data_IF_307887186724
#
_entry.id   IF_307887186724
#
_cell.length_a   1.000
_cell.length_b   1.000
_cell.length_c   1.000
_cell.angle_alpha   90.00
_cell.angle_beta   90.00
_cell.angle_gamma   90.00
#
_symmetry.space_group_name_H-M   'P 1'
#
loop_
_entity.id
_entity.type
_entity.pdbx_description
1 polymer ?
#
# COMPACT_ATOMS: atom_id res chain seq x y z
N UNK A 1 -2.82 -7.33 5.51
CA UNK A 1 -1.31 -7.44 4.63
C UNK A 1 -0.89 -8.75 4.95
N UNK A 2 -0.05 -9.14 4.05
CA UNK A 2 0.23 -10.22 4.12
C UNK A 2 2.06 -10.38 4.33
N UNK A 3 3.12 -11.38 4.85
CA UNK A 3 4.48 -11.33 5.10
C UNK A 3 4.69 -11.29 3.62
N UNK A 4 5.42 -10.02 3.46
CA UNK A 4 6.24 -9.54 2.25
C UNK A 4 5.94 -8.28 1.56
N UNK A 5 4.56 -8.18 1.82
CA UNK A 5 3.58 -7.13 1.53
C UNK A 5 4.36 -5.89 2.00
N UNK A 6 4.54 -4.90 1.34
CA UNK A 6 5.39 -3.33 1.24
C UNK A 6 4.13 -2.23 1.29
N UNK A 7 4.19 -1.43 2.32
CA UNK A 7 2.98 0.14 1.57
C UNK A 7 3.71 1.12 1.94
N UNK A 8 3.68 1.79 0.91
CA UNK A 8 4.39 2.89 0.86
C UNK A 8 3.90 4.60 0.67
N UNK A 9 4.17 5.56 1.35
CA UNK A 9 3.25 6.75 1.14
C UNK A 9 4.15 7.84 1.24
N UNK A 10 4.09 8.49 0.53
CA UNK A 10 4.63 9.95 0.28
C UNK A 10 3.93 11.38 0.66
N UNK A 11 4.97 12.70 0.24
CA UNK A 11 4.46 13.81 0.62
C UNK A 11 5.48 14.81 0.95
N UNK A 12 4.40 16.07 1.54
CA UNK A 12 5.41 16.83 2.22
C UNK A 12 4.91 16.98 3.26
N UNK A 13 6.06 17.59 4.38
CA UNK A 13 6.30 17.92 5.41
C UNK A 13 5.57 19.31 5.52
N UNK A 14 5.06 20.36 6.33
CA UNK A 14 4.75 21.53 6.70
C UNK A 14 6.06 22.32 7.51
N UNK A 15 6.37 23.11 6.79
CA UNK A 15 7.44 23.93 7.79
C UNK A 15 7.36 24.88 8.99
N UNK A 16 6.17 24.14 8.89
CA UNK A 16 5.25 24.61 10.76
C UNK A 16 5.67 23.16 11.96
N UNK A 17 6.29 23.34 13.58
CA UNK A 17 6.00 22.65 14.15
C UNK A 17 5.05 21.52 14.38
N UNK A 18 4.63 19.95 14.22
CA UNK A 18 4.07 19.46 14.41
C UNK A 18 4.18 18.06 14.82
N UNK A 19 3.10 17.77 15.06
CA UNK A 19 3.27 16.18 15.31
C UNK A 19 2.39 15.33 14.20
N UNK A 20 3.49 14.73 13.64
CA UNK A 20 2.93 13.72 12.69
C UNK A 20 2.41 11.83 13.23
N UNK A 21 1.01 11.42 12.65
CA UNK A 21 0.84 9.99 13.18
C UNK A 21 0.16 9.40 11.95
N UNK A 22 1.28 8.12 12.32
CA UNK A 22 0.58 6.94 11.30
C UNK A 22 -0.25 5.86 12.23
N UNK A 23 -0.85 5.25 11.93
CA UNK A 23 -1.42 3.91 12.47
C UNK A 23 -2.17 3.03 11.61
N UNK A 24 -1.24 1.87 11.88
CA UNK A 24 -1.69 1.06 11.02
C UNK A 24 -2.78 -0.01 11.78
N UNK A 25 -4.19 -0.18 11.28
CA UNK A 25 -5.57 -0.22 11.83
C UNK A 25 -5.79 -1.81 11.16
N UNK A 26 -6.36 -3.09 13.00
CA UNK A 26 -6.75 -4.31 12.55
C UNK A 26 -8.03 -4.15 13.80
N UNK A 27 -8.76 -4.91 13.13
CA UNK A 27 -10.45 -5.23 13.84
C UNK A 27 -10.38 -4.07 15.37
N UNK A 28 -9.09 -4.91 16.19
CA UNK A 28 -9.66 -4.28 17.94
C UNK A 28 -8.32 -3.66 18.35
N UNK A 29 -7.28 -3.83 17.14
CA UNK A 29 -6.00 -3.40 18.21
C UNK A 29 -5.48 -2.24 16.13
N UNK A 30 -3.95 -1.62 17.51
CA UNK A 30 -3.39 -1.04 16.60
C UNK A 30 -1.75 -1.76 16.43
N UNK A 31 -1.58 -2.52 15.47
CA UNK A 31 -0.62 -3.52 15.49
C UNK A 31 0.75 -2.63 15.44
N UNK A 32 1.05 -1.22 14.61
CA UNK A 32 1.85 -0.75 14.53
C UNK A 32 1.31 0.97 14.53
N UNK A 33 1.94 1.88 15.57
CA UNK A 33 1.93 3.08 15.55
C UNK A 33 3.00 3.77 15.34
N UNK A 34 3.27 4.88 14.65
CA UNK A 34 4.31 5.56 14.37
C UNK A 34 3.99 6.97 14.59
N UNK A 35 4.51 7.76 15.88
CA UNK A 35 5.03 9.08 16.12
C UNK A 35 5.80 10.14 15.66
N UNK A 36 5.73 10.87 15.51
CA UNK A 36 7.11 12.13 15.46
C UNK A 36 6.23 13.36 15.91
N UNK A 37 6.80 14.13 16.95
CA UNK A 37 7.10 15.73 16.93
C UNK A 37 8.09 16.38 16.51
N UNK A 38 7.46 17.07 15.25
CA UNK A 38 8.83 17.79 14.58
C UNK A 38 9.18 19.31 15.66
N UNK A 39 10.20 20.02 16.08
CA UNK A 39 11.43 19.04 15.14
C UNK A 39 12.09 18.49 16.02
N UNK A 40 11.57 17.36 16.74
CA UNK A 40 12.33 16.71 17.60
C UNK A 40 12.92 15.44 16.24
N UNK A 41 13.88 14.87 16.58
CA UNK A 41 14.97 14.42 16.15
C UNK A 41 14.99 12.78 16.09
N UNK A 42 13.34 12.08 16.63
CA UNK A 42 13.58 10.81 16.81
C UNK A 42 11.63 10.41 16.60
N UNK A 43 12.02 9.43 16.12
CA UNK A 43 10.13 8.80 16.13
C UNK A 43 9.88 8.04 16.90
N UNK A 44 8.60 7.92 17.30
CA UNK A 44 7.72 6.72 18.35
C UNK A 44 7.66 5.75 17.78
N UNK A 45 7.64 4.78 18.00
CA UNK A 45 6.88 3.88 17.71
C UNK A 45 6.71 2.89 18.72
N UNK A 46 4.85 2.67 18.54
CA UNK A 46 4.16 1.65 19.84
C UNK A 46 3.33 0.78 18.97
N UNK A 47 2.56 0.42 19.94
CA UNK A 47 1.49 -1.07 19.35
C UNK A 47 0.04 -0.41 20.43
N UNK A 48 -1.19 -0.73 20.20
CA UNK A 48 -2.27 -0.62 21.39
C UNK A 48 -3.02 -1.98 21.17
N UNK A 49 -2.78 -2.63 22.02
CA UNK A 49 -4.34 -3.81 22.12
C UNK A 49 -5.96 -3.04 22.88
N UNK A 50 -6.80 -2.73 21.98
CA UNK A 50 -7.82 -1.88 22.49
C UNK A 50 -7.62 -0.35 23.02
N UNK A 51 -7.63 -0.13 24.15
CA UNK A 51 -7.30 1.06 24.87
C UNK A 51 -6.19 1.16 25.33
N UNK A 52 -5.32 0.12 25.84
CA UNK A 52 -4.62 0.08 25.72
C UNK A 52 -2.59 -0.21 25.43
N UNK A 53 -1.84 0.92 25.65
CA UNK A 53 -0.60 0.89 24.92
C UNK A 53 0.61 0.37 25.21
N UNK A 54 1.08 0.12 24.41
CA UNK A 54 2.51 -0.94 24.66
C UNK A 54 3.78 0.11 25.10
N UNK A 55 4.86 -0.22 25.47
CA UNK A 55 5.79 0.16 25.79
C UNK A 55 6.24 0.70 24.47
N UNK A 56 6.61 2.59 24.53
CA UNK A 56 7.08 3.14 23.74
C UNK A 56 8.74 3.10 23.45
N UNK A 57 8.92 3.02 21.81
CA UNK A 57 10.50 2.50 21.23
C UNK A 57 10.69 3.68 20.78
N UNK A 58 11.95 4.02 20.80
CA UNK A 58 12.85 5.24 19.92
C UNK A 58 13.51 5.24 18.65
N UNK A 59 13.04 5.45 17.64
CA UNK A 59 13.85 4.99 16.25
C UNK A 59 14.63 6.76 15.91
N UNK A 60 15.34 6.61 14.71
CA UNK A 60 15.77 7.91 14.12
C UNK A 60 14.52 8.13 13.44
N UNK A 61 14.63 9.59 12.78
CA UNK A 61 13.51 10.59 12.45
C UNK A 61 13.34 10.12 10.98
N UNK A 62 11.91 9.92 10.94
CA UNK A 62 11.62 9.35 9.42
C UNK A 62 11.05 10.90 8.73
N UNK A 63 10.89 11.76 9.53
CA UNK A 63 10.40 13.19 8.75
C UNK A 63 11.31 14.52 9.14
N UNK A 64 11.38 15.58 8.41
CA UNK A 64 11.93 16.82 8.16
C UNK A 64 10.49 18.06 8.49
N UNK A 65 10.91 19.32 8.47
CA UNK A 65 10.40 20.23 8.47
C UNK A 65 10.58 20.88 7.24
N UNK A 66 9.43 21.13 6.41
CA UNK A 66 9.26 21.24 5.24
C UNK A 66 10.11 20.41 3.90
N UNK A 67 10.00 19.48 3.93
CA UNK A 67 10.94 18.52 3.33
C UNK A 67 9.87 17.34 2.68
N UNK A 68 10.06 17.00 1.90
CA UNK A 68 9.56 15.79 0.72
C UNK A 68 9.94 14.55 1.90
N UNK A 69 9.02 13.81 1.83
CA UNK A 69 9.15 12.35 2.37
C UNK A 69 8.74 11.19 1.46
N UNK A 70 9.27 10.02 1.20
CA UNK A 70 8.65 8.93 1.20
C UNK A 70 9.23 7.76 1.98
N UNK A 71 8.04 7.11 2.54
CA UNK A 71 7.97 6.18 3.96
C UNK A 71 7.82 4.90 3.38
N UNK A 72 8.52 3.61 3.46
CA UNK A 72 7.85 2.20 3.33
C UNK A 72 7.83 1.61 4.21
N UNK A 73 6.75 0.54 4.95
CA UNK A 73 6.53 0.10 5.84
C UNK A 73 6.55 -1.66 4.88
N UNK A 74 7.58 -2.34 5.39
CA UNK A 74 7.64 -3.96 5.07
C UNK A 74 7.04 -4.91 5.94
N UNK A 75 5.71 -6.19 5.77
CA UNK A 75 5.64 -6.88 6.74
C UNK A 75 6.85 -7.89 6.51
N UNK A 76 7.30 -8.19 7.87
CA UNK A 76 8.01 -9.78 7.74
C UNK A 76 7.79 -10.68 8.74
N UNK A 77 8.47 -11.73 8.44
CA UNK A 77 8.07 -12.45 9.55
C UNK A 77 7.94 -12.50 11.11
N UNK A 78 8.29 -11.22 11.85
CA UNK A 78 8.67 -10.55 13.58
C UNK A 78 8.66 -9.59 13.28
N UNK A 79 8.94 -9.06 12.23
CA UNK A 79 9.45 -7.17 12.63
C UNK A 79 8.27 -6.55 11.66
N UNK A 80 7.96 -5.35 11.59
CA UNK A 80 7.68 -4.06 10.94
C UNK A 80 9.04 -3.81 10.28
N UNK A 81 9.60 -3.48 8.81
CA UNK A 81 10.46 -2.86 8.92
C UNK A 81 10.21 -1.52 8.26
N UNK A 82 10.85 -0.22 8.46
CA UNK A 82 10.85 0.67 7.99
C UNK A 82 11.73 1.28 6.97
N UNK A 83 11.64 1.71 6.25
CA UNK A 83 12.56 1.84 5.02
C UNK A 83 12.22 3.66 4.85
N UNK A 84 13.29 4.47 4.44
CA UNK A 84 13.26 6.14 4.14
C UNK A 84 13.64 6.17 2.83
N UNK A 85 13.30 6.25 2.05
CA UNK A 85 13.89 6.71 0.55
C UNK A 85 14.50 5.19 0.51
N UNK A 86 13.97 4.54 0.52
CA UNK A 86 13.94 2.70 -0.35
C UNK A 86 15.60 2.36 1.06
N UNK A 87 15.97 3.21 1.82
CA UNK A 87 16.92 2.80 2.60
C UNK A 87 16.45 2.18 3.95
N UNK A 88 16.46 0.91 5.07
CA UNK A 88 16.02 0.40 5.92
C UNK A 88 16.60 0.97 6.61
N UNK A 89 15.71 2.51 7.76
CA UNK A 89 16.32 2.58 9.04
C UNK A 89 15.70 2.30 10.33
N UNK A 90 15.14 1.57 10.60
CA UNK A 90 14.14 0.74 11.77
C UNK A 90 13.71 -0.31 11.62
N UNK A 91 13.32 -0.94 12.44
CA UNK A 91 12.78 -2.25 12.92
C UNK A 91 12.12 -2.25 13.74
N UNK A 92 10.52 -2.55 13.89
CA UNK A 92 9.70 -2.35 14.96
C UNK A 92 9.47 -4.36 15.18
N UNK A 93 9.75 -4.80 16.49
CA UNK A 93 9.39 -6.03 16.77
C UNK A 93 7.60 -6.53 16.59
N UNK A 94 6.96 -7.48 15.88
CA UNK A 94 5.69 -7.39 16.35
C UNK A 94 5.73 -7.91 17.76
N UNK A 95 5.06 -7.19 18.46
CA UNK A 95 4.86 -7.89 19.74
C UNK A 95 3.19 -8.93 19.85
N UNK A 96 4.08 -9.82 21.11
CA UNK A 96 2.73 -10.81 21.72
C UNK A 96 0.95 -10.18 21.06
N UNK A 97 0.45 -10.63 20.66
CA UNK A 97 -1.14 -10.49 20.70
C UNK A 97 -1.31 -9.43 19.46
N UNK A 98 -0.93 -8.63 18.81
CA UNK A 98 -0.87 -8.25 17.95
C UNK A 98 -1.04 -8.85 16.56
N UNK A 99 -2.62 -8.20 15.86
CA UNK A 99 -3.15 -9.02 14.90
C UNK A 99 -2.90 -8.46 13.55
N UNK A 100 -1.62 -8.43 13.45
CA UNK A 100 -0.50 -7.91 11.97
C UNK A 100 -0.92 -8.34 10.86
N UNK A 101 -1.64 -10.05 11.03
CA UNK A 101 -2.16 -10.29 9.70
C UNK A 101 -3.56 -9.80 8.94
N UNK A 102 -4.16 -9.10 9.77
CA UNK A 102 -5.26 -8.79 9.74
C UNK A 102 -5.80 -7.13 10.10
N UNK A 103 -4.87 -6.54 9.66
CA UNK A 103 -4.44 -5.05 9.57
C UNK A 103 -5.40 -4.69 7.95
N UNK A 104 -5.95 -3.70 8.08
CA UNK A 104 -7.26 -3.49 6.54
C UNK A 104 -7.10 -1.90 6.24
N UNK A 105 -6.34 -0.89 7.53
CA UNK A 105 -6.63 0.38 7.22
C UNK A 105 -4.98 0.89 7.44
N UNK A 106 -4.94 1.97 6.73
CA UNK A 106 -3.68 2.85 7.44
C UNK A 106 -4.31 4.53 7.26
N UNK A 107 -4.14 5.10 8.78
CA UNK A 107 -4.87 6.10 8.96
C UNK A 107 -3.54 7.23 9.14
N UNK A 108 -3.65 8.38 8.48
CA UNK A 108 -2.92 8.84 8.39
C UNK A 108 -2.95 10.64 9.14
N UNK A 109 -2.99 10.93 10.29
CA UNK A 109 -3.37 11.71 11.27
C UNK A 109 -2.38 12.62 11.25
N UNK A 110 -3.25 14.26 11.02
CA UNK A 110 -2.91 15.65 11.08
C UNK A 110 -3.65 15.87 12.40
N UNK A 111 -2.72 16.24 13.26
CA UNK A 111 -3.23 17.23 14.59
C UNK A 111 -3.72 18.36 14.45
N UNK A 112 -2.33 19.08 12.66
CA UNK A 112 -2.58 20.42 13.21
C UNK A 112 -2.41 21.05 11.96
N UNK A 113 -3.63 21.46 11.05
CA UNK A 113 -4.31 22.34 10.36
C UNK A 113 -2.63 22.18 9.20
N UNK A 114 -3.12 21.15 8.83
CA UNK A 114 -2.13 21.34 7.11
C UNK A 114 -0.58 20.64 7.62
N UNK A 115 -0.52 20.11 8.85
CA UNK A 115 1.05 19.51 9.04
C UNK A 115 1.80 18.62 8.34
N UNK A 116 1.34 18.60 7.05
CA UNK A 116 1.65 17.14 5.68
C UNK A 116 0.33 17.35 4.90
N UNK A 117 1.06 17.04 4.00
CA UNK A 117 0.29 16.58 2.50
C UNK A 117 0.84 15.37 2.06
N UNK A 118 -0.03 14.37 1.87
CA UNK A 118 0.41 13.11 1.58
C UNK A 118 -0.10 13.36 -0.36
N UNK A 119 1.10 12.58 -0.99
CA UNK A 119 0.62 12.95 -2.43
C UNK A 119 0.13 11.43 -2.78
N UNK A 120 0.53 10.30 -2.20
CA UNK A 120 0.19 9.12 -3.21
C UNK A 120 0.62 8.40 -1.75
N UNK A 121 -0.66 7.12 -1.77
CA UNK A 121 0.07 6.05 -0.84
C UNK A 121 -0.30 4.60 -1.81
N UNK A 122 0.46 3.82 -1.81
CA UNK A 122 0.39 2.73 -2.48
C UNK A 122 0.62 1.27 -1.80
N UNK A 123 0.45 0.23 -2.14
CA UNK A 123 1.03 -1.47 -1.68
C UNK A 123 1.26 -2.13 -2.42
N UNK A 124 2.39 -2.45 -2.53
CA UNK A 124 2.92 -3.73 -3.43
C UNK A 124 2.96 -4.68 -2.57
N UNK A 125 1.48 -5.80 -2.99
CA UNK A 125 1.54 -7.30 -2.42
C UNK A 125 2.55 -8.23 -3.33
N UNK A 126 3.03 -8.63 -2.03
CA UNK A 126 3.88 -9.81 -2.54
C UNK A 126 2.89 -11.06 -3.17
N UNK A 127 1.78 -11.12 -3.26
CA UNK A 127 1.14 -11.95 -4.09
C UNK A 127 -0.22 -10.84 -4.93
N UNK A 128 -0.32 -10.37 -5.36
CA UNK A 128 -1.79 -9.79 -5.98
C UNK A 128 -2.94 -10.36 -5.74
N UNK A 129 -3.89 -9.79 -5.16
CA UNK A 129 -5.00 -9.95 -4.74
C UNK A 129 -5.75 -10.99 -6.00
N UNK A 130 -6.32 -11.93 -5.84
CA UNK A 130 -7.16 -12.95 -7.09
C UNK A 130 -8.30 -11.95 -8.03
N UNK A 131 -7.75 -10.89 -9.29
CA UNK A 131 -9.11 -10.42 -9.53
C UNK A 131 -9.92 -11.15 -9.99
N UNK A 132 -11.11 -10.94 -9.36
CA UNK A 132 -12.58 -11.30 -10.24
C UNK A 132 -12.43 -10.37 -11.19
N UNK A 133 -12.51 -11.17 -12.51
CA UNK A 133 -12.66 -10.40 -13.35
C UNK A 133 -13.62 -9.85 -13.45
N UNK A 134 -14.17 -8.71 -13.60
CA UNK A 134 -15.67 -8.47 -13.52
C UNK A 134 -16.32 -9.08 -14.72
N UNK A 135 -17.58 -9.94 -14.38
CA UNK A 135 -18.51 -10.72 -15.55
C UNK A 135 -18.55 -9.75 -16.58
N UNK A 136 -17.79 -10.25 -17.52
CA UNK A 136 -17.67 -9.29 -18.91
C UNK A 136 -19.56 -9.66 -19.18
N UNK A 137 -20.16 -8.13 -18.87
CA UNK A 137 -21.49 -8.13 -19.47
C UNK A 137 -21.13 -8.86 -21.04
N UNK A 138 -21.75 -9.64 -21.99
CA UNK A 138 -21.91 -10.06 -22.84
C UNK A 138 -23.14 -8.57 -23.35
N UNK A 139 -22.12 -7.65 -24.39
CA UNK A 139 -22.84 -7.14 -25.04
C UNK A 139 -24.13 -7.39 -25.81
N UNK A 140 -25.32 -6.48 -25.71
CA UNK A 140 -26.03 -7.47 -26.17
C UNK A 140 -26.11 -7.65 -27.80
N UNK A 141 -26.22 -8.53 -28.48
CA UNK A 141 -25.37 -8.70 -29.88
C UNK A 141 -26.57 -7.60 -30.57
N UNK A 142 -26.03 -6.77 -31.55
CA UNK A 142 -26.56 -6.01 -32.27
C UNK A 142 -27.51 -6.61 -33.23
N UNK A 143 -28.32 -7.22 -33.99
CA UNK A 143 -29.04 -8.26 -34.84
C UNK A 143 -28.82 -7.74 -36.47
N UNK A 144 -28.47 -9.03 -37.22
CA UNK A 144 -28.74 -8.63 -38.78
C UNK A 144 -28.25 -9.59 -39.09
N UNK A 145 -28.44 -10.67 -39.85
CA UNK A 145 -27.61 -11.54 -40.96
C UNK A 145 -27.68 -12.96 -41.09
N UNK A 146 -28.89 -12.67 -41.97
CA UNK A 146 -29.47 -14.11 -42.52
C UNK A 146 -28.53 -14.85 -43.43
N UNK A 147 -28.39 -16.00 -44.13
CA UNK A 147 -27.49 -16.32 -44.89
C UNK A 147 -27.24 -18.00 -44.53
N UNK A 148 -27.81 -18.77 -45.69
CA UNK A 148 -27.46 -20.14 -45.61
C UNK A 148 -26.38 -19.84 -46.57
N UNK A 149 -25.49 -21.11 -46.23
CA UNK A 149 -24.90 -22.17 -47.10
C UNK A 149 -23.23 -22.48 -46.76
N UNK A 150 -23.54 -24.04 -47.03
CA UNK A 150 -22.23 -24.97 -47.37
C UNK A 150 -21.11 -24.41 -47.97
N UNK A 151 -20.19 -25.23 -47.67
CA UNK A 151 -18.67 -25.30 -48.68
C UNK A 151 -17.92 -25.23 -47.86
N UNK A 152 -17.33 -26.73 -48.34
CA UNK A 152 -15.62 -27.32 -47.98
C UNK A 152 -14.70 -26.40 -48.73
N UNK A 153 -13.84 -25.93 -48.05
CA UNK A 153 -12.31 -25.84 -48.71
C UNK A 153 -11.27 -24.99 -48.20
N UNK A 154 -9.94 -25.88 -48.81
CA UNK A 154 -8.22 -25.72 -47.93
C UNK A 154 -8.03 -24.43 -48.29
N UNK A 155 -7.23 -23.63 -47.71
CA UNK A 155 -6.29 -22.83 -48.19
C UNK A 155 -5.59 -21.23 -47.73
N UNK A 156 -4.68 -21.41 -46.83
CA UNK A 156 -3.36 -20.97 -46.92
C UNK A 156 -3.45 -19.52 -46.30
N UNK A 157 -2.54 -18.89 -45.45
CA UNK A 157 -1.67 -17.44 -46.11
C UNK A 157 -1.67 -16.71 -44.71
N UNK A 158 -0.53 -16.18 -44.21
CA UNK A 158 0.35 -15.15 -44.50
C UNK A 158 -0.37 -14.14 -43.45
N UNK A 159 0.02 -13.82 -42.27
CA UNK A 159 -0.08 -12.39 -40.85
C UNK A 159 0.14 -13.04 -40.11
N UNK A 160 1.27 -12.42 -39.02
CA UNK A 160 1.63 -10.94 -38.93
C UNK A 160 1.17 -10.20 -37.89
N UNK A 161 1.49 -10.06 -36.92
CA UNK A 161 1.27 -9.52 -35.74
C UNK A 161 1.59 -10.39 -33.69
N UNK A 162 2.87 -9.91 -33.81
CA UNK A 162 3.67 -10.23 -32.77
C UNK A 162 2.93 -8.80 -31.97
N UNK A 163 2.45 -8.58 -31.35
CA UNK A 163 2.01 -7.64 -30.32
C UNK A 163 2.97 -8.26 -28.66
N UNK A 164 4.20 -7.25 -28.61
CA UNK A 164 4.91 -7.52 -27.84
C UNK A 164 4.32 -5.89 -26.69
N UNK A 165 4.34 -6.47 -26.14
CA UNK A 165 3.54 -5.58 -25.18
C UNK A 165 2.77 -5.74 -23.71
N UNK A 166 3.21 -5.79 -22.36
CA UNK A 166 4.09 -4.93 -21.79
C UNK A 166 3.99 -5.40 -20.19
N UNK A 167 4.77 -5.51 -19.28
CA UNK A 167 4.47 -5.57 -17.99
C UNK A 167 3.29 -4.72 -16.99
N UNK A 168 2.23 -4.60 -16.90
CA UNK A 168 1.10 -3.92 -16.54
C UNK A 168 1.31 -4.28 -15.16
N UNK A 169 2.28 -2.92 -14.53
CA UNK A 169 1.88 -2.85 -12.67
C UNK A 169 0.56 -2.56 -12.53
N UNK A 170 0.35 -3.50 -11.71
CA UNK A 170 -1.18 -4.17 -11.11
C UNK A 170 -1.33 -2.97 -9.48
N UNK A 171 -1.18 -2.00 -9.70
CA UNK A 171 -1.14 -1.51 -8.16
C UNK A 171 -2.67 -2.21 -7.84
N UNK A 172 -2.62 -2.52 -6.43
CA UNK A 172 -3.81 -3.22 -6.09
C UNK A 172 -4.61 -1.81 -4.93
N UNK A 173 -5.38 -1.19 -6.24
CA UNK A 173 -6.22 -0.79 -5.67
C UNK A 173 -7.91 -1.27 -5.34
N UNK A 174 -8.49 -0.72 -4.24
CA UNK A 174 -9.66 -1.49 -3.99
C UNK A 174 -10.75 -0.28 -4.27
#
# INVERSE_FOLDING_TARGET
MEIGDVLTWNGTVSSQPSSLRVSFISPTQIPIHIRQDMPNQHTIFNNAAGALWGIEVFGPPLYQLGQPFQISMKLDNSVFRFFSNDIEVYQFPIRNGATWNAMYAVELQNLSLNSWQTNWLEMNCIRSPTKTKAPRTRRPGHGHGDGHNGGYGHGGGYGGGRFSSSDSSESCEY
#
